data_IF_298527274052
#
_entry.id   IF_298527274052
#
_cell.length_a   1.000
_cell.length_b   1.000
_cell.length_c   1.000
_cell.angle_alpha   90.00
_cell.angle_beta   90.00
_cell.angle_gamma   90.00
#
_symmetry.space_group_name_H-M   'P 1'
#
loop_
_entity.id
_entity.type
_entity.pdbx_description
1 polymer ?
#
# COMPACT_ATOMS: atom_id res chain seq x y z
N UNK A 1 16.72 -7.67 26.42
CA UNK A 1 17.38 -8.24 25.42
C UNK A 1 16.83 -7.49 24.34
N UNK A 2 17.22 -6.90 23.22
CA UNK A 2 17.32 -5.77 22.31
C UNK A 2 17.59 -7.09 21.06
N UNK A 3 16.41 -7.51 20.74
CA UNK A 3 16.01 -7.93 19.15
C UNK A 3 15.98 -7.23 18.31
N UNK A 4 17.43 -7.37 17.96
CA UNK A 4 18.33 -6.46 16.49
C UNK A 4 16.69 -7.06 15.29
N UNK A 5 15.79 -6.00 15.12
CA UNK A 5 14.98 -6.57 14.23
C UNK A 5 15.89 -5.66 12.83
N UNK A 6 16.80 -6.88 12.40
CA UNK A 6 17.35 -6.54 11.08
C UNK A 6 16.83 -6.89 9.99
N UNK A 7 15.84 -6.48 9.68
CA UNK A 7 15.39 -6.78 7.97
C UNK A 7 16.20 -6.57 7.32
N UNK A 8 16.13 -7.72 5.81
CA UNK A 8 16.77 -7.84 4.89
C UNK A 8 16.37 -6.82 3.32
N UNK A 9 14.85 -7.45 4.03
CA UNK A 9 14.06 -7.22 2.31
C UNK A 9 12.63 -7.12 2.71
N UNK A 10 12.19 -5.19 2.20
CA UNK A 10 10.86 -4.68 2.71
C UNK A 10 9.98 -4.97 1.43
N UNK A 11 8.80 -5.46 1.84
CA UNK A 11 7.20 -5.29 0.78
C UNK A 11 6.89 -4.14 1.00
N UNK A 12 6.40 -2.97 -0.17
CA UNK A 12 5.34 -1.87 0.64
C UNK A 12 4.65 -1.77 -0.96
N UNK A 13 3.10 -2.32 -0.39
CA UNK A 13 1.83 -2.13 -0.61
C UNK A 13 1.33 -0.51 -1.14
N UNK A 14 1.28 -0.22 -2.44
CA UNK A 14 0.70 0.83 -2.72
C UNK A 14 0.03 0.94 -3.71
N UNK A 15 -1.43 2.13 -3.05
CA UNK A 15 -2.20 2.16 -4.13
C UNK A 15 -2.56 3.57 -4.26
N UNK A 16 -1.70 5.01 -3.65
CA UNK A 16 -1.57 6.26 -3.91
C UNK A 16 -2.19 7.06 -2.48
N UNK A 17 -2.77 6.09 -1.91
CA UNK A 17 -3.32 6.88 -0.84
C UNK A 17 -2.12 7.38 0.35
N UNK A 18 -2.87 8.31 1.30
CA UNK A 18 -1.95 9.15 2.34
C UNK A 18 -1.34 7.70 3.19
N UNK A 19 -2.35 6.94 3.45
CA UNK A 19 -1.61 6.02 4.11
C UNK A 19 -0.47 5.29 3.67
N UNK A 20 -0.25 4.50 2.49
CA UNK A 20 0.75 4.04 1.60
C UNK A 20 1.68 5.17 1.61
N UNK A 21 1.62 6.19 1.39
CA UNK A 21 2.46 7.13 1.30
C UNK A 21 3.38 7.19 3.32
N UNK A 22 2.70 7.27 4.11
CA UNK A 22 3.04 7.16 5.40
C UNK A 22 3.96 5.87 5.70
N UNK A 23 3.33 5.07 5.26
CA UNK A 23 3.98 3.51 5.10
C UNK A 23 5.20 3.48 4.36
N UNK A 24 5.49 4.12 3.20
CA UNK A 24 6.53 4.33 2.80
C UNK A 24 7.35 5.45 3.35
N UNK A 25 7.78 5.83 4.00
CA UNK A 25 8.03 7.09 4.96
C UNK A 25 8.66 6.21 6.06
N UNK A 26 8.00 5.29 6.68
CA UNK A 26 8.03 4.45 7.86
C UNK A 26 9.27 2.76 7.21
N UNK A 27 8.82 2.70 5.77
CA UNK A 27 9.47 1.52 5.12
C UNK A 27 11.07 2.00 5.18
N UNK A 28 11.29 3.59 4.70
CA UNK A 28 12.80 4.18 4.26
C UNK A 28 13.52 4.56 5.57
N UNK A 29 12.42 4.66 6.41
CA UNK A 29 13.28 4.88 8.12
C UNK A 29 13.70 3.29 8.60
N UNK A 30 13.23 2.25 8.14
CA UNK A 30 13.48 0.81 8.68
C UNK A 30 14.81 0.46 7.80
N UNK A 31 15.02 0.74 6.36
CA UNK A 31 15.11 0.06 5.32
C UNK A 31 16.91 0.76 5.68
N UNK A 32 17.00 1.98 5.75
CA UNK A 32 18.15 2.57 6.18
C UNK A 32 18.81 2.03 7.30
N UNK A 33 18.10 1.59 8.65
CA UNK A 33 18.60 1.32 9.80
C UNK A 33 19.15 -0.02 9.50
N UNK A 34 18.50 -1.33 8.65
CA UNK A 34 18.84 -2.61 8.73
C UNK A 34 19.33 -2.64 7.45
N UNK A 35 19.61 -1.25 6.51
CA UNK A 35 20.74 -1.73 5.13
C UNK A 35 19.41 -2.72 4.03
N UNK A 36 18.40 -2.75 4.50
CA UNK A 36 17.36 -3.52 3.65
C UNK A 36 16.91 -2.72 2.21
N UNK A 37 16.71 -3.51 1.30
CA UNK A 37 16.40 -3.37 0.15
C UNK A 37 14.68 -3.38 0.20
N UNK A 38 14.00 -2.52 -0.51
CA UNK A 38 12.37 -2.37 -0.96
C UNK A 38 12.01 -2.70 -1.94
N UNK A 39 10.38 -3.40 -1.96
CA UNK A 39 9.98 -3.48 -3.25
C UNK A 39 8.79 -2.82 -3.27
N UNK A 40 8.37 -2.27 -3.42
CA UNK A 40 7.15 -0.97 -4.06
C UNK A 40 5.99 -1.83 -4.75
N UNK A 41 5.36 -2.60 -4.51
CA UNK A 41 4.31 -3.19 -5.30
C UNK A 41 3.11 -2.45 -4.79
N UNK A 42 2.67 -2.46 -6.84
CA UNK A 42 1.46 -2.02 -7.21
C UNK A 42 0.54 -2.99 -7.74
N UNK A 43 -1.04 -3.16 -7.21
CA UNK A 43 -1.77 -3.92 -7.51
C UNK A 43 -3.13 -3.24 -8.50
N UNK A 44 -3.02 -3.51 -9.62
CA UNK A 44 -4.12 -3.39 -10.70
C UNK A 44 -5.30 -4.32 -10.25
N UNK A 45 -6.55 -3.70 -9.67
CA UNK A 45 -7.26 -4.58 -9.39
C UNK A 45 -8.05 -4.73 -10.84
N UNK A 46 -8.59 -6.03 -11.07
CA UNK A 46 -9.63 -5.76 -12.52
C UNK A 46 -10.71 -5.16 -12.23
N UNK A 47 -11.15 -4.31 -13.25
CA UNK A 47 -12.72 -3.10 -13.02
C UNK A 47 -13.77 -4.55 -13.02
N UNK A 48 -14.90 -4.25 -11.69
CA UNK A 48 -16.23 -4.63 -11.63
C UNK A 48 -16.98 -4.63 -12.67
N UNK A 49 -16.97 -4.79 -13.89
CA UNK A 49 -17.69 -4.62 -14.75
C UNK A 49 -18.70 -5.58 -14.99
N UNK A 50 -20.25 -5.30 -15.67
CA UNK A 50 -20.93 -6.51 -15.88
C UNK A 50 -20.64 -7.19 -17.09
N UNK A 51 -21.01 -8.74 -17.42
CA UNK A 51 -20.37 -9.34 -18.21
C UNK A 51 -20.98 -9.55 -19.69
N UNK A 52 -21.85 -8.05 -20.01
CA UNK A 52 -22.02 -7.58 -21.58
C UNK A 52 -21.23 -7.06 -22.22
N UNK A 53 -20.62 -7.24 -23.32
CA UNK A 53 -19.43 -6.70 -23.88
C UNK A 53 -18.54 -5.93 -23.47
N UNK A 54 -17.77 -6.17 -22.66
CA UNK A 54 -16.93 -5.81 -21.57
C UNK A 54 -15.28 -5.84 -22.04
N UNK A 55 -14.68 -6.85 -23.13
CA UNK A 55 -13.84 -7.58 -23.05
C UNK A 55 -12.88 -6.27 -23.99
N UNK A 56 -13.86 -5.35 -24.76
CA UNK A 56 -12.99 -4.38 -24.86
C UNK A 56 -12.45 -3.56 -24.55
N UNK A 57 -13.72 -2.76 -23.27
CA UNK A 57 -13.73 -2.04 -22.40
C UNK A 57 -12.90 -2.24 -21.49
N UNK A 58 -12.83 -3.83 -21.01
CA UNK A 58 -11.66 -4.03 -20.16
C UNK A 58 -10.26 -3.81 -20.51
N UNK A 59 -9.99 -3.79 -21.69
CA UNK A 59 -8.36 -4.10 -22.49
C UNK A 59 -8.25 -2.00 -22.68
N UNK A 60 -9.01 -1.24 -22.90
CA UNK A 60 -8.52 -0.40 -22.31
C UNK A 60 -8.60 0.64 -21.43
N UNK A 61 -9.42 0.01 -20.15
CA UNK A 61 -9.30 0.48 -18.91
C UNK A 61 -7.98 -0.14 -18.13
N UNK A 62 -7.85 -1.56 -18.81
CA UNK A 62 -6.31 -2.25 -17.89
C UNK A 62 -5.29 -1.21 -18.44
N UNK A 63 -5.47 -0.74 -19.75
CA UNK A 63 -4.02 0.01 -20.30
C UNK A 63 -4.09 1.61 -19.46
N UNK A 64 -5.07 1.90 -19.34
CA UNK A 64 -4.96 2.87 -18.33
C UNK A 64 -4.60 3.15 -17.17
N UNK A 65 -5.01 1.97 -16.61
CA UNK A 65 -4.56 1.73 -15.58
C UNK A 65 -3.22 1.27 -14.73
N UNK A 66 -2.32 0.66 -16.01
CA UNK A 66 -1.42 -0.29 -16.23
C UNK A 66 0.14 1.42 -16.34
N UNK A 67 -0.37 2.43 -16.72
CA UNK A 67 -0.04 4.02 -17.52
C UNK A 67 0.55 4.25 -16.20
N UNK A 68 -1.25 4.67 -15.81
CA UNK A 68 -1.21 5.15 -14.11
C UNK A 68 -0.29 4.67 -13.08
N UNK A 69 -0.49 3.27 -13.20
CA UNK A 69 0.59 2.39 -12.00
C UNK A 69 1.80 2.50 -12.30
N UNK A 70 2.29 2.65 -13.61
CA UNK A 70 3.53 3.60 -14.02
C UNK A 70 4.40 4.09 -13.49
N UNK A 71 3.47 5.21 -13.52
CA UNK A 71 3.89 6.65 -12.97
C UNK A 71 3.39 6.38 -11.49
N UNK A 72 2.33 6.35 -11.06
CA UNK A 72 2.27 6.04 -9.44
C UNK A 72 4.03 5.28 -9.37
N UNK A 73 4.55 4.41 -9.33
CA UNK A 73 5.82 3.74 -8.96
C UNK A 73 6.95 4.08 -9.51
N UNK A 74 7.01 4.79 -10.39
CA UNK A 74 7.91 5.58 -10.87
C UNK A 74 8.48 7.16 -9.94
N UNK A 75 7.24 7.55 -9.45
CA UNK A 75 6.96 9.04 -9.09
C UNK A 75 7.34 8.36 -6.78
N UNK A 76 7.19 7.24 -6.76
CA UNK A 76 7.09 7.01 -5.59
C UNK A 76 8.68 6.39 -5.26
N UNK A 77 9.24 5.51 -6.12
CA UNK A 77 10.84 5.01 -6.03
C UNK A 77 11.83 6.56 -5.75
N UNK A 78 11.20 7.18 -6.75
CA UNK A 78 11.89 9.11 -6.92
C UNK A 78 12.26 9.87 -5.03
N UNK A 79 11.47 8.90 -4.53
CA UNK A 79 11.09 9.62 -3.02
C UNK A 79 12.14 8.73 -2.34
N UNK A 80 11.82 7.65 -2.49
CA UNK A 80 13.36 6.69 -1.93
C UNK A 80 15.04 7.31 -2.27
N UNK A 81 15.72 7.35 -1.06
CA UNK A 81 17.10 8.32 -0.77
C UNK A 81 17.55 6.98 -1.86
N UNK A 82 18.94 7.32 -2.23
CA UNK A 82 19.90 6.97 -2.91
C UNK A 82 21.01 5.98 -1.82
N UNK A 83 21.06 4.79 -2.16
CA UNK A 83 21.86 3.99 -1.61
C UNK A 83 20.51 3.18 -0.37
N UNK A 84 19.75 2.99 -1.23
CA UNK A 84 18.40 1.99 -0.56
C UNK A 84 18.04 1.48 -1.99
N UNK A 85 18.42 0.21 -1.83
CA UNK A 85 18.07 -0.55 -3.20
C UNK A 85 16.68 -0.75 -3.28
N UNK A 86 15.95 -0.21 -4.39
CA UNK A 86 14.50 -0.48 -4.66
C UNK A 86 14.00 -1.06 -5.91
N UNK A 87 13.10 -1.94 -5.90
CA UNK A 87 12.28 -2.64 -6.59
C UNK A 87 10.95 -2.28 -7.63
N UNK A 88 10.41 -1.98 -8.42
CA UNK A 88 8.89 -2.10 -8.56
C UNK A 88 8.40 -2.86 -9.02
N UNK A 89 7.29 -3.35 -9.01
CA UNK A 89 6.67 -4.45 -9.18
C UNK A 89 4.86 -4.11 -9.30
N UNK A 90 4.49 -4.22 -10.65
CA UNK A 90 3.15 -4.16 -10.67
C UNK A 90 2.39 -5.18 -10.90
N UNK A 91 1.52 -5.68 -10.30
CA UNK A 91 0.36 -7.39 -10.28
C UNK A 91 -1.19 -6.95 -10.98
N UNK A 92 -1.21 -8.00 -11.16
CA UNK A 92 -3.03 -7.77 -11.87
C UNK A 92 -3.68 -8.62 -10.52
N UNK A 93 -5.03 -8.68 -10.50
CA UNK A 93 -5.56 -9.20 -9.42
C UNK A 93 -5.95 -8.68 -8.19
N UNK A 94 -6.91 -9.41 -7.41
CA UNK A 94 -7.14 -9.04 -5.79
C UNK A 94 -5.87 -8.53 -5.15
N UNK A 95 -5.91 -6.93 -4.64
CA UNK A 95 -4.97 -6.61 -3.49
C UNK A 95 -4.16 -7.56 -2.55
N UNK A 96 -5.00 -8.33 -1.69
CA UNK A 96 -4.79 -8.63 -0.68
C UNK A 96 -4.41 -10.31 -1.10
N UNK A 97 -4.77 -10.76 -1.90
CA UNK A 97 -3.99 -12.18 -2.62
C UNK A 97 -2.25 -12.04 -2.98
N UNK A 98 -2.75 -10.89 -4.04
CA UNK A 98 -1.17 -10.64 -4.53
C UNK A 98 -0.29 -10.27 -4.18
N UNK A 99 -0.44 -9.53 -2.66
CA UNK A 99 0.73 -9.12 -1.47
C UNK A 99 1.04 -10.22 -1.14
N UNK A 100 -0.09 -11.18 -0.52
CA UNK A 100 0.27 -12.70 0.17
C UNK A 100 1.12 -13.57 -0.62
N UNK A 101 0.46 -13.62 -2.13
CA UNK A 101 1.48 -14.54 -3.12
C UNK A 101 2.93 -13.59 -3.30
N UNK A 102 3.06 -12.76 -3.38
CA UNK A 102 4.22 -11.67 -3.61
C UNK A 102 5.60 -11.94 -2.06
N UNK A 103 4.80 -12.02 -1.42
CA UNK A 103 5.72 -12.37 0.22
C UNK A 103 5.86 -13.85 0.14
N UNK A 104 5.37 -14.73 -0.70
CA UNK A 104 5.34 -15.85 -0.67
C UNK A 104 6.34 -16.56 -1.46
N UNK A 105 6.28 -16.04 -2.57
CA UNK A 105 7.17 -16.12 -3.34
C UNK A 105 8.90 -15.67 -3.74
N UNK A 106 8.88 -14.59 -2.72
CA UNK A 106 10.22 -13.89 -3.03
C UNK A 106 10.20 -13.78 -1.13
N UNK A 107 11.42 -13.95 -0.49
CA UNK A 107 11.54 -13.85 0.79
C UNK A 107 11.60 -12.44 1.30
N UNK A 108 10.98 -11.78 1.26
CA UNK A 108 10.49 -10.65 2.34
C UNK A 108 10.61 -10.60 3.57
N UNK A 109 10.96 -10.26 4.59
CA UNK A 109 11.00 -11.16 5.81
C UNK A 109 9.73 -9.84 6.64
N UNK A 110 9.77 -8.46 5.87
CA UNK A 110 8.54 -7.14 6.43
C UNK A 110 7.82 -6.94 5.35
N UNK A 111 6.19 -6.56 5.87
CA UNK A 111 5.45 -5.55 5.00
C UNK A 111 5.25 -4.81 6.26
N UNK A 112 5.34 -3.33 5.07
CA UNK A 112 5.00 -1.86 5.95
C UNK A 112 3.91 -1.66 4.70
N UNK A 113 2.57 -1.30 5.21
CA UNK A 113 1.48 -1.35 4.44
C UNK A 113 0.28 -0.21 4.87
N UNK A 114 -0.33 0.72 4.46
CA UNK A 114 -1.13 1.87 5.00
C UNK A 114 -2.02 0.90 5.60
N UNK A 115 -2.73 1.12 6.88
CA UNK A 115 -4.26 0.85 7.07
C UNK A 115 -5.25 0.79 6.58
N UNK A 116 -5.23 1.86 5.49
CA UNK A 116 -6.19 2.14 4.51
C UNK A 116 -6.12 2.05 2.87
N UNK A 117 -6.55 1.56 2.06
CA UNK A 117 -6.75 2.06 1.12
C UNK A 117 -7.59 3.59 0.72
N UNK A 118 -8.19 3.84 -0.91
CA UNK A 118 -8.68 4.78 -1.51
C UNK A 118 -9.96 4.82 -1.03
N UNK A 119 -10.66 4.11 -0.87
CA UNK A 119 -12.05 3.34 -0.33
C UNK A 119 -12.54 4.19 0.74
N UNK A 120 -14.10 4.83 0.22
CA UNK A 120 -14.80 5.55 0.78
C UNK A 120 -15.19 5.49 2.37
N UNK A 121 -14.55 4.33 3.40
CA UNK A 121 -14.88 3.75 4.33
C UNK A 121 -13.94 4.35 5.65
N UNK A 122 -14.45 5.74 5.68
CA UNK A 122 -13.84 6.65 6.86
C UNK A 122 -13.64 5.90 8.41
N UNK A 123 -14.78 5.40 8.60
CA UNK A 123 -15.47 4.95 9.59
C UNK A 123 -14.62 3.65 10.51
N UNK A 124 -13.75 3.07 9.35
CA UNK A 124 -13.08 1.36 10.41
C UNK A 124 -11.39 2.26 10.18
N UNK A 125 -11.29 1.35 11.08
CA UNK A 125 -9.83 1.67 11.67
C UNK A 125 -9.07 1.01 10.44
N UNK A 126 -9.34 0.07 10.03
CA UNK A 126 -8.35 -1.26 9.26
C UNK A 126 -9.24 -1.14 8.23
N UNK A 127 -8.94 -0.71 7.19
CA UNK A 127 -9.29 -1.46 5.19
C UNK A 127 -9.20 -2.73 5.36
N UNK A 128 -10.15 -3.28 3.96
CA UNK A 128 -9.90 -5.24 3.65
C UNK A 128 -9.22 -5.28 3.29
N UNK A 129 -8.24 -5.22 2.83
CA UNK A 129 -6.78 -5.47 2.37
C UNK A 129 -5.75 -5.55 3.37
N UNK A 130 -5.59 -4.92 3.73
CA UNK A 130 -4.78 -4.45 5.32
C UNK A 130 -4.93 -6.10 6.57
N UNK A 131 -6.35 -6.28 6.69
CA UNK A 131 -6.95 -7.05 7.45
C UNK A 131 -6.60 -8.36 7.27
N UNK A 132 -6.71 -8.72 5.36
CA UNK A 132 -6.60 -9.50 5.00
C UNK A 132 -5.30 -9.63 5.19
N UNK A 133 -4.50 -9.30 4.71
CA UNK A 133 -3.01 -9.14 4.59
C UNK A 133 -2.16 -9.81 6.26
N UNK A 134 -2.35 -8.68 7.12
CA UNK A 134 -2.37 -9.21 8.56
C UNK A 134 -2.78 -10.54 8.98
N UNK A 135 -4.12 -11.37 8.32
CA UNK A 135 -4.20 -13.14 9.20
C UNK A 135 -3.53 -13.71 8.49
N UNK A 136 -3.01 -13.43 7.38
CA UNK A 136 -2.64 -14.67 5.81
C UNK A 136 -0.78 -14.21 5.99
N UNK A 137 -0.65 -13.02 6.30
CA UNK A 137 1.17 -13.20 6.21
C UNK A 137 1.42 -13.62 7.17
N UNK A 138 2.55 -14.65 6.34
CA UNK A 138 3.87 -15.52 7.16
C UNK A 138 4.79 -14.82 7.62
N UNK A 139 4.41 -13.46 7.24
CA UNK A 139 6.28 -12.88 7.71
C UNK A 139 5.33 -11.86 9.15
N UNK A 140 5.77 -10.29 9.55
CA UNK A 140 6.16 -9.65 10.23
C UNK A 140 5.24 -8.58 9.29
N UNK A 141 4.15 -7.94 9.55
CA UNK A 141 3.44 -7.16 8.65
C UNK A 141 3.19 -5.52 10.48
N UNK A 142 3.58 -4.20 9.47
CA UNK A 142 3.58 -3.29 10.41
C UNK A 142 2.25 -2.50 9.37
N UNK A 143 1.20 -1.62 9.91
CA UNK A 143 0.08 -1.10 9.49
C UNK A 143 0.35 0.23 9.55
N UNK A 144 0.68 1.16 8.97
CA UNK A 144 0.87 2.59 9.56
C UNK A 144 -0.35 3.50 9.07
N UNK A 145 -0.71 3.80 9.88
CA UNK A 145 -2.11 5.04 9.86
C UNK A 145 -1.18 6.72 9.78
N UNK A 146 -1.52 7.29 8.86
CA UNK A 146 -1.35 8.26 8.60
C UNK A 146 -2.38 9.42 9.26
N UNK A 147 -2.04 9.85 10.32
CA UNK A 147 -3.02 10.86 10.79
C UNK A 147 -3.46 12.33 9.57
N UNK A 148 -4.58 12.62 9.90
CA UNK A 148 -5.27 13.72 8.96
C UNK A 148 -4.21 14.81 9.21
N UNK A 149 -4.11 15.69 8.40
CA UNK A 149 -3.55 16.63 7.90
C UNK A 149 -4.35 17.81 9.31
N UNK A 150 -3.02 18.32 10.08
CA UNK A 150 -3.59 19.32 10.72
C UNK A 150 -4.22 20.50 10.51
N UNK A 151 -5.39 19.95 10.44
CA UNK A 151 -5.91 21.81 10.28
C UNK A 151 -7.72 21.31 9.55
N UNK A 152 -7.89 19.76 9.50
CA UNK A 152 -9.25 19.21 9.08
C UNK A 152 -10.15 19.13 10.07
N UNK A 153 -10.39 20.68 10.64
CA UNK A 153 -11.52 20.51 11.95
C UNK A 153 -12.65 19.99 11.64
N UNK A 154 -12.80 18.81 12.30
CA UNK A 154 -14.61 18.66 12.92
C UNK A 154 -14.95 19.84 12.83
N UNK A 155 -16.18 19.21 12.00
CA UNK A 155 -17.76 20.47 12.06
C UNK A 155 -18.06 20.54 13.48
N UNK A 156 -17.81 21.55 14.12
CA UNK A 156 -18.27 21.79 15.58
C UNK A 156 -19.86 21.59 15.29
N UNK A 157 -20.49 20.54 15.79
CA UNK A 157 -21.52 20.61 16.15
C UNK A 157 -22.30 21.29 17.10
N UNK A 158 -22.66 22.88 16.23
CA UNK A 158 -23.95 23.83 17.08
C UNK A 158 -25.29 22.84 17.55
N UNK A 159 -24.84 22.81 18.98
CA UNK A 159 -26.06 22.43 19.38
C UNK A 159 -26.38 23.92 19.82
N UNK A 160 -27.99 24.17 18.73
CA UNK A 160 -28.78 25.18 19.54
C UNK A 160 -30.09 25.00 20.62
N UNK A 161 -29.65 25.28 21.15
CA UNK A 161 -30.29 24.64 22.42
C UNK A 161 -31.60 25.90 22.40
N UNK A 162 -32.99 25.77 22.36
CA UNK A 162 -34.13 26.15 22.57
C UNK A 162 -35.02 26.03 23.69
#
# INVERSE_FOLDING_TARGET
>A
MSVSDTYRSLLVPLDGSVHAAAALERAIEIAKRSRAWVTLLHVIEPPRLPPVGAAYVVGLLSAESEEQAEALLERVAAQVPEGIPVCTIIRHGHAADEIVRRIEAAEHDLVVMGSRGRGPLRSLLLGSVSRAVLHRSPVRVIVVHADPPAGAASPEVRTTAA
#
